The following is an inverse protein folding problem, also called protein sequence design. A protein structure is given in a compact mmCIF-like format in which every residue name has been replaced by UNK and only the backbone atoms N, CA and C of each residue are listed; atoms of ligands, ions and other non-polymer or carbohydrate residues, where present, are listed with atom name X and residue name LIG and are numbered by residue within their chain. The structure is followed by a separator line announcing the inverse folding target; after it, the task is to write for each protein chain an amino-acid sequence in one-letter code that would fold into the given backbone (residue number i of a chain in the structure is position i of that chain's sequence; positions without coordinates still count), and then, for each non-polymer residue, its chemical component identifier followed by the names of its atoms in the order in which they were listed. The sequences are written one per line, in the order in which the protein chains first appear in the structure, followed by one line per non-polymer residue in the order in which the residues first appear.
data_IF_306398803807
#
_entry.id   IF_306398803807
#
_cell.length_a   1.000
_cell.length_b   1.000
_cell.length_c   1.000
_cell.angle_alpha   90.00
_cell.angle_beta   90.00
_cell.angle_gamma   90.00
#
_symmetry.space_group_name_H-M   'P 1'
#
loop_
_entity.id
_entity.type
_entity.pdbx_description
1 polymer ?
#
# COMPACT_ATOMS: atom_id res chain seq x y z
N UNK A 1 26.88 -33.64 -21.54
CA UNK A 1 27.07 -32.18 -20.80
C UNK A 1 26.28 -31.29 -21.94
N UNK A 2 24.91 -31.04 -21.13
CA UNK A 2 24.15 -30.15 -22.25
C UNK A 2 24.08 -29.00 -21.46
N UNK A 3 24.15 -27.81 -22.09
CA UNK A 3 24.61 -25.97 -22.09
C UNK A 3 22.71 -26.20 -21.95
N UNK A 4 22.23 -25.54 -20.80
CA UNK A 4 21.11 -24.90 -20.81
C UNK A 4 21.04 -23.40 -21.37
N UNK A 5 20.11 -23.69 -22.43
CA UNK A 5 19.85 -22.33 -23.70
C UNK A 5 19.34 -21.66 -21.75
N UNK A 6 19.84 -20.06 -21.80
CA UNK A 6 19.01 -19.46 -21.18
C UNK A 6 18.04 -18.94 -21.94
N UNK A 7 16.54 -19.47 -21.63
CA UNK A 7 15.45 -18.53 -22.24
C UNK A 7 15.39 -17.43 -22.34
N UNK A 8 15.43 -17.03 -23.42
CA UNK A 8 15.84 -15.26 -23.93
C UNK A 8 14.50 -14.92 -23.06
N UNK A 9 14.23 -14.01 -22.66
CA UNK A 9 13.38 -13.28 -22.11
C UNK A 9 13.14 -12.12 -23.19
N UNK A 10 12.55 -12.11 -23.85
CA UNK A 10 12.36 -11.56 -24.90
C UNK A 10 12.96 -9.98 -25.03
N UNK A 11 14.10 -9.62 -25.35
CA UNK A 11 14.26 -8.01 -25.30
C UNK A 11 13.46 -7.22 -26.17
N UNK A 12 12.31 -7.24 -25.81
CA UNK A 12 11.39 -5.67 -25.93
C UNK A 12 11.81 -4.53 -24.79
N UNK A 13 12.57 -3.96 -25.10
CA UNK A 13 12.90 -2.90 -23.94
C UNK A 13 11.51 -2.58 -23.48
N UNK A 14 11.49 -2.80 -22.19
CA UNK A 14 10.31 -2.33 -21.22
C UNK A 14 10.45 -0.81 -21.56
N UNK A 15 9.23 -0.57 -22.11
CA UNK A 15 9.64 1.39 -23.03
C UNK A 15 9.60 2.15 -21.91
N UNK A 16 10.62 3.14 -22.26
CA UNK A 16 10.30 4.38 -21.50
C UNK A 16 9.17 4.89 -20.60
N UNK A 17 7.80 4.30 -20.99
CA UNK A 17 6.56 4.51 -21.14
C UNK A 17 6.08 4.10 -19.89
N UNK A 18 6.53 3.10 -19.11
CA UNK A 18 6.06 2.41 -18.22
C UNK A 18 6.30 3.48 -16.89
N UNK A 19 7.69 4.07 -16.18
CA UNK A 19 7.67 5.46 -15.59
C UNK A 19 6.89 5.89 -15.31
N UNK A 20 6.35 6.88 -16.31
CA UNK A 20 5.61 8.03 -16.71
C UNK A 20 4.03 7.76 -16.26
N UNK A 21 3.43 6.49 -16.71
CA UNK A 21 1.95 5.73 -16.83
C UNK A 21 1.96 5.54 -15.30
N UNK A 22 3.46 4.89 -14.33
CA UNK A 22 3.20 4.27 -12.98
C UNK A 22 2.93 6.38 -12.16
N UNK A 23 3.92 7.12 -12.74
CA UNK A 23 3.76 8.18 -12.00
C UNK A 23 2.34 9.04 -12.14
N UNK A 24 1.68 9.02 -13.03
CA UNK A 24 0.41 9.65 -13.49
C UNK A 24 -0.24 8.34 -12.93
N UNK A 25 -0.37 7.18 -12.93
CA UNK A 25 -1.31 6.56 -11.74
C UNK A 25 -1.64 6.72 -10.24
N UNK A 26 -0.43 6.91 -9.80
CA UNK A 26 -0.11 7.17 -8.43
C UNK A 26 -0.96 8.32 -7.94
N UNK A 27 -0.97 9.31 -9.21
CA UNK A 27 -1.73 10.95 -8.43
C UNK A 27 -2.91 10.13 -8.19
N UNK A 28 -3.31 9.48 -8.54
CA UNK A 28 -4.91 9.61 -8.64
C UNK A 28 -4.97 8.36 -7.01
N UNK A 29 -4.42 8.36 -6.53
CA UNK A 29 -4.05 7.19 -5.42
C UNK A 29 -3.69 8.03 -3.92
N UNK A 30 -3.62 9.59 -3.78
CA UNK A 30 -3.14 9.70 -2.43
C UNK A 30 -3.06 9.62 -1.37
N UNK A 31 -2.08 9.09 -0.47
CA UNK A 31 -2.32 8.59 1.04
C UNK A 31 -2.87 9.54 1.74
N UNK A 32 -2.66 11.03 1.80
CA UNK A 32 -3.29 11.79 2.33
C UNK A 32 -5.16 12.23 2.38
N UNK A 33 -5.41 11.44 1.08
CA UNK A 33 -6.88 11.46 0.94
C UNK A 33 -7.71 10.60 1.90
N UNK A 34 -7.14 9.80 2.09
CA UNK A 34 -8.02 8.77 3.63
C UNK A 34 -8.45 9.01 4.38
N UNK A 35 -7.87 10.22 4.57
CA UNK A 35 -8.53 10.77 5.84
C UNK A 35 -10.36 11.15 6.30
N UNK A 36 -9.98 12.07 5.08
CA UNK A 36 -11.52 12.49 4.62
C UNK A 36 -12.66 11.70 3.91
N UNK A 37 -11.77 10.35 2.97
CA UNK A 37 -12.65 9.85 2.49
C UNK A 37 -12.96 8.59 2.99
N UNK A 38 -12.70 7.59 3.91
CA UNK A 38 -13.21 7.08 5.04
C UNK A 38 -14.62 7.70 5.54
N UNK A 39 -14.92 8.97 5.96
CA UNK A 39 -15.76 9.64 6.51
C UNK A 39 -17.19 10.13 5.19
N UNK A 40 -16.79 10.55 4.28
CA UNK A 40 -17.63 10.99 2.75
C UNK A 40 -17.70 10.69 1.61
N UNK A 41 -16.99 9.51 1.61
CA UNK A 41 -17.17 8.74 0.03
C UNK A 41 -19.10 7.82 0.11
N UNK A 42 -19.32 7.74 -0.66
CA UNK A 42 -20.84 7.41 -0.93
C UNK A 42 -20.69 5.95 -0.85
N UNK A 43 -19.09 5.45 -1.22
CA UNK A 43 -18.79 3.88 -1.26
C UNK A 43 -18.56 3.38 0.46
N UNK A 44 -18.09 4.45 0.95
CA UNK A 44 -17.79 4.31 2.48
C UNK A 44 -18.85 3.48 3.38
N UNK A 45 -19.85 3.40 3.29
CA UNK A 45 -20.97 2.72 3.54
C UNK A 45 -20.98 1.25 2.60
N UNK A 46 -20.18 1.49 1.38
CA UNK A 46 -20.27 -0.28 0.45
C UNK A 46 -19.14 -1.15 1.46
N UNK A 47 -18.47 -0.55 2.23
CA UNK A 47 -17.04 -1.00 3.19
C UNK A 47 -18.28 -2.04 4.45
N UNK A 48 -19.02 -1.56 4.62
CA UNK A 48 -20.03 -2.63 5.21
C UNK A 48 -21.40 -3.58 4.82
N UNK A 49 -21.35 -4.01 3.76
CA UNK A 49 -21.97 -5.08 2.91
C UNK A 49 -21.33 -6.29 2.26
N UNK A 50 -21.70 -7.21 1.48
CA UNK A 50 -21.17 -8.11 0.50
C UNK A 50 -20.47 -7.81 -0.74
N UNK A 51 -20.60 -6.56 -0.72
CA UNK A 51 -20.09 -6.18 -2.12
C UNK A 51 -19.51 -4.79 -2.30
N UNK A 52 -18.10 -5.55 -2.44
CA UNK A 52 -17.22 -3.99 -2.38
C UNK A 52 -16.68 -3.36 -3.69
N UNK A 53 -16.76 -4.26 -4.71
CA UNK A 53 -16.14 -4.76 -5.77
C UNK A 53 -17.03 -3.37 -6.58
N UNK A 54 -18.27 -3.62 -6.73
CA UNK A 54 -19.05 -2.67 -7.19
C UNK A 54 -19.04 -1.63 -6.68
N UNK A 55 -18.73 -0.68 -5.11
CA UNK A 55 -18.34 0.26 -5.04
C UNK A 55 -17.03 1.11 -4.97
N UNK A 56 -16.25 -0.05 -5.33
CA UNK A 56 -14.63 0.16 -5.87
C UNK A 56 -14.98 0.83 -7.46
N UNK A 57 -15.91 -0.13 -8.16
CA UNK A 57 -15.67 0.50 -9.73
C UNK A 57 -15.77 1.96 -10.27
N UNK A 58 -16.49 2.19 -9.50
CA UNK A 58 -17.60 3.43 -9.03
C UNK A 58 -17.00 4.46 -8.68
N UNK A 59 -15.84 4.55 -7.57
CA UNK A 59 -14.79 5.47 -7.28
C UNK A 59 -14.64 6.14 -8.64
N UNK A 60 -13.98 7.81 -8.90
CA UNK A 60 -13.31 8.40 -9.16
C UNK A 60 -11.80 7.90 -10.07
N UNK A 61 -11.02 7.82 -8.36
CA UNK A 61 -9.79 6.92 -8.90
C UNK A 61 -9.59 5.85 -9.42
N UNK A 62 -10.81 5.10 -9.91
CA UNK A 62 -10.74 3.76 -10.48
C UNK A 62 -11.34 4.43 -12.17
N UNK A 63 -12.31 5.47 -11.95
CA UNK A 63 -12.26 5.38 -13.48
C UNK A 63 -11.18 6.72 -13.82
N UNK A 64 -10.61 6.90 -13.23
CA UNK A 64 -9.63 7.63 -14.05
C UNK A 64 -8.04 7.07 -14.32
N UNK A 65 -7.95 5.68 -13.49
CA UNK A 65 -7.31 4.82 -14.10
C UNK A 65 -7.61 4.21 -15.47
N UNK A 66 -9.31 3.75 -15.62
CA UNK A 66 -9.39 3.05 -16.50
C UNK A 66 -9.37 4.47 -17.64
N UNK A 67 -9.60 5.59 -17.82
CA UNK A 67 -9.08 6.30 -18.71
C UNK A 67 -8.09 6.71 -19.21
N UNK A 68 -6.64 6.36 -17.92
CA UNK A 68 -5.22 6.61 -18.36
C UNK A 68 -4.77 5.81 -18.91
N UNK A 69 -5.45 4.24 -18.89
CA UNK A 69 -4.88 3.02 -19.24
C UNK A 69 -5.73 2.92 -20.75
N UNK A 70 -7.11 2.97 -20.91
CA UNK A 70 -7.61 2.95 -22.46
C UNK A 70 -6.94 3.01 -23.67
N UNK A 71 -6.41 2.39 -24.48
CA UNK A 71 -5.54 2.24 -25.41
C UNK A 71 -4.26 1.80 -24.98
N UNK A 72 -3.81 1.36 -24.04
CA UNK A 72 -2.45 0.82 -23.45
C UNK A 72 -2.14 -0.84 -23.56
N UNK A 73 -0.90 -0.98 -24.43
CA UNK A 73 -0.60 -1.82 -24.69
C UNK A 73 -0.60 -3.23 -23.92
N UNK A 74 -1.20 -3.78 -23.77
CA UNK A 74 -1.49 -5.17 -23.12
C UNK A 74 -0.13 -5.34 -22.45
N UNK A 75 1.31 -4.96 -23.21
CA UNK A 75 2.86 -5.80 -22.52
C UNK A 75 3.25 -4.47 -21.54
N UNK A 76 2.64 -2.95 -22.13
CA UNK A 76 2.98 -1.51 -20.65
C UNK A 76 2.01 -2.26 -19.73
N UNK A 77 0.38 -2.16 -20.08
CA UNK A 77 -0.01 -2.89 -18.97
C UNK A 77 0.28 -3.80 -17.96
N UNK A 78 1.10 -5.36 -19.03
CA UNK A 78 1.69 -6.44 -17.53
C UNK A 78 2.71 -5.76 -17.05
N UNK A 79 3.64 -4.88 -17.20
CA UNK A 79 4.88 -4.39 -16.96
C UNK A 79 4.35 -3.95 -15.48
N UNK A 80 3.14 -2.78 -15.91
CA UNK A 80 2.70 -1.81 -14.91
C UNK A 80 1.88 -2.65 -13.50
N UNK A 81 1.41 -3.68 -13.89
CA UNK A 81 0.55 -4.67 -12.85
C UNK A 81 2.11 -4.91 -12.03
N UNK A 82 2.95 -5.91 -12.95
CA UNK A 82 4.13 -6.73 -12.10
C UNK A 82 4.44 -5.67 -11.05
N UNK A 83 4.71 -3.85 -11.94
CA UNK A 83 5.51 -2.69 -10.92
C UNK A 83 4.11 -2.27 -9.74
N UNK A 84 3.15 -2.74 -9.56
CA UNK A 84 2.32 -2.29 -8.51
C UNK A 84 2.67 -3.55 -7.74
N UNK A 85 2.37 -4.60 -7.87
CA UNK A 85 2.48 -5.95 -6.43
C UNK A 85 4.09 -5.64 -6.28
N UNK A 86 4.78 -5.37 -7.11
CA UNK A 86 6.18 -5.19 -6.52
C UNK A 86 6.16 -4.30 -5.27
N UNK A 87 5.91 -3.07 -5.84
CA UNK A 87 5.29 -2.57 -4.84
C UNK A 87 4.37 -2.78 -3.45
N UNK A 88 3.45 -2.99 -3.74
CA UNK A 88 2.73 -3.69 -2.75
C UNK A 88 3.52 -4.64 -1.74
N UNK A 89 4.31 -5.51 -2.29
CA UNK A 89 5.04 -6.34 -1.91
C UNK A 89 6.09 -5.93 -0.72
N UNK A 90 6.36 -4.95 -0.96
CA UNK A 90 7.88 -3.25 -0.83
C UNK A 90 6.53 -3.02 0.79
N UNK A 91 5.53 -2.16 0.26
CA UNK A 91 5.06 -1.49 1.59
C UNK A 91 4.35 -3.24 2.79
N UNK A 92 3.95 -4.40 1.87
CA UNK A 92 3.90 -5.07 3.08
C UNK A 92 5.01 -5.59 4.20
N UNK A 93 6.26 -5.09 3.89
CA UNK A 93 7.70 -5.82 4.25
C UNK A 93 7.75 -4.42 5.08
N UNK A 94 7.81 -2.59 4.47
CA UNK A 94 7.65 -2.23 5.29
C UNK A 94 6.51 -2.34 6.36
N UNK A 95 5.73 -2.25 5.92
CA UNK A 95 4.66 -1.96 7.31
C UNK A 95 4.76 -2.80 8.40
N UNK A 96 5.18 -3.95 7.92
CA UNK A 96 5.43 -5.23 9.09
C UNK A 96 6.95 -4.32 9.87
N UNK A 97 7.90 -4.49 9.32
CA UNK A 97 9.05 -3.72 10.37
C UNK A 97 8.68 -2.58 10.94
N UNK A 98 7.97 -1.80 10.42
CA UNK A 98 7.87 -0.70 10.99
C UNK A 98 6.49 -1.01 12.29
N UNK A 99 5.53 -2.59 12.14
CA UNK A 99 4.43 -2.44 13.38
C UNK A 99 5.42 -3.26 14.67
N UNK A 100 6.63 -3.76 13.87
CA UNK A 100 7.34 -4.38 14.65
C UNK A 100 8.38 -3.25 15.81
N UNK A 101 8.86 -2.16 15.14
CA UNK A 101 9.76 -1.37 15.48
C UNK A 101 8.37 -0.80 16.66
N UNK A 102 7.07 -0.21 16.30
CA UNK A 102 6.26 0.72 16.99
C UNK A 102 5.88 0.05 18.74
N UNK A 103 5.57 -1.48 18.15
CA UNK A 103 5.47 -2.04 19.61
C UNK A 103 6.65 -2.59 20.75
N UNK A 104 8.20 -2.54 19.68
CA UNK A 104 8.73 -3.39 20.64
C UNK A 104 9.89 -1.57 20.96
N UNK A 105 9.69 -0.82 20.16
CA UNK A 105 10.58 0.45 20.91
C UNK A 105 10.61 1.11 22.23
N UNK A 106 9.19 1.14 22.05
CA UNK A 106 8.45 2.23 23.03
C UNK A 106 8.35 1.27 24.10
N UNK A 107 8.39 0.00 24.44
CA UNK A 107 8.32 -0.63 25.34
C UNK A 107 9.74 -0.99 26.38
N UNK A 108 10.98 -1.04 25.05
CA UNK A 108 12.13 -1.03 25.39
C UNK A 108 12.92 0.66 26.38
N UNK A 109 11.95 1.61 25.83
CA UNK A 109 12.45 2.84 26.06
C UNK A 109 12.00 3.14 27.41
N UNK A 110 10.51 2.76 27.68
CA UNK A 110 9.55 2.36 28.43
C UNK A 110 10.51 1.86 30.02
N UNK A 111 11.27 0.12 29.73
CA UNK A 111 11.96 -0.28 30.68
C UNK A 111 13.21 -0.05 30.84
N UNK A 112 13.99 0.50 29.76
CA UNK A 112 15.50 1.34 30.33
C UNK A 112 14.77 2.77 31.46
N UNK A 113 14.16 3.69 31.06
CA UNK A 113 13.54 4.92 31.93
C UNK A 113 12.97 4.54 33.43
N UNK A 114 12.40 2.94 33.42
CA UNK A 114 11.57 2.57 34.74
C UNK A 114 13.07 2.09 35.60
N UNK A 115 14.23 1.26 34.63
CA UNK A 115 15.16 1.19 35.69
C UNK A 115 16.10 2.67 36.18
N UNK A 116 15.66 3.45 35.44
CA UNK A 116 16.73 4.70 35.66
C UNK A 116 15.80 5.60 36.58
N UNK A 117 14.55 5.55 36.12
CA UNK A 117 13.54 6.38 36.93
C UNK A 117 13.49 5.90 38.67
N UNK A 118 13.59 4.53 39.06
CA UNK A 118 12.89 3.65 39.95
C UNK A 118 11.07 3.77 39.91
N UNK A 119 11.04 3.85 41.09
CA UNK A 119 9.47 4.04 41.23
C UNK A 119 8.56 5.50 41.02
N UNK A 120 9.68 6.64 40.40
CA UNK A 120 8.91 7.74 40.24
C UNK A 120 8.66 8.08 38.48
N UNK A 121 8.34 6.98 37.86
CA UNK A 121 8.07 6.63 36.47
C UNK A 121 6.55 7.88 36.48
N UNK A 122 5.43 7.40 37.09
CA UNK A 122 4.39 8.15 36.93
C UNK A 122 4.21 9.40 37.25
N UNK A 123 5.17 9.69 38.19
CA UNK A 123 5.57 11.45 38.86
C UNK A 123 6.11 12.02 37.46
N UNK A 124 7.12 11.48 37.03
CA UNK A 124 7.67 12.00 35.69
C UNK A 124 7.17 12.15 34.80
N UNK A 125 5.93 11.36 34.34
CA UNK A 125 4.95 11.31 32.99
C UNK A 125 4.06 12.51 33.42
N UNK A 126 3.09 12.73 35.19
CA UNK A 126 2.54 13.76 35.19
C UNK A 126 3.03 15.31 35.06
N UNK A 127 4.50 15.13 35.61
CA UNK A 127 4.97 16.61 35.60
C UNK A 127 5.37 17.07 34.25
N UNK A 128 5.63 15.81 33.37
CA UNK A 128 5.92 16.13 31.79
C UNK A 128 4.75 15.83 30.84
N UNK A 129 3.77 15.87 31.66
CA UNK A 129 2.17 15.24 30.17
C UNK A 129 2.51 15.74 29.16
N UNK A 130 2.51 17.35 28.78
CA UNK A 130 2.49 17.42 27.31
C UNK A 130 3.61 16.74 26.35
N UNK A 131 4.63 16.56 26.68
CA UNK A 131 5.87 16.34 26.07
C UNK A 131 5.45 14.74 25.90
N UNK A 132 4.65 14.31 27.01
CA UNK A 132 4.77 12.57 27.27
C UNK A 132 3.79 12.63 25.53
N UNK A 133 2.63 13.46 25.84
CA UNK A 133 1.49 13.48 24.92
C UNK A 133 1.71 13.54 23.36
N UNK A 134 3.10 14.00 23.36
CA UNK A 134 3.05 14.92 21.84
C UNK A 134 4.45 13.53 21.53
N UNK A 135 4.74 12.96 22.01
CA UNK A 135 6.08 12.06 22.07
C UNK A 135 4.91 10.82 21.70
N UNK A 136 3.64 10.42 22.32
CA UNK A 136 2.54 9.26 21.77
C UNK A 136 2.49 9.54 20.07
N UNK A 137 1.86 10.67 20.19
CA UNK A 137 1.06 11.11 18.92
C UNK A 137 2.06 10.86 17.76
N UNK A 138 3.40 11.67 18.26
CA UNK A 138 4.74 11.06 16.74
C UNK A 138 4.80 9.48 16.96
N UNK A 139 5.26 9.43 17.87
CA UNK A 139 5.38 7.62 17.36
C UNK A 139 4.23 7.20 17.16
N UNK A 140 2.85 7.55 17.03
CA UNK A 140 1.32 6.42 16.49
C UNK A 140 1.68 7.20 14.88
N UNK A 141 2.08 8.12 14.82
CA UNK A 141 1.45 8.78 13.44
C UNK A 141 1.99 7.84 12.64
N UNK A 142 3.28 7.95 12.63
CA UNK A 142 4.29 6.99 11.68
C UNK A 142 3.44 5.76 11.16
N UNK A 143 3.07 5.06 12.13
CA UNK A 143 2.76 3.38 11.59
C UNK A 143 1.39 4.00 10.98
N UNK A 144 0.34 4.51 11.37
CA UNK A 144 -0.56 5.44 10.50
C UNK A 144 -0.72 6.11 9.15
N UNK A 145 0.56 6.34 8.82
CA UNK A 145 0.92 6.80 7.41
C UNK A 145 1.45 5.67 6.66
N UNK A 146 1.99 4.34 7.14
CA UNK A 146 2.57 3.43 6.59
C UNK A 146 1.32 2.68 6.61
N UNK A 147 0.56 2.22 7.29
CA UNK A 147 -0.77 1.86 6.82
C UNK A 147 -1.94 2.05 5.68
N UNK A 148 -1.82 3.26 6.02
CA UNK A 148 -2.25 4.28 5.11
C UNK A 148 -1.94 3.78 3.30
N UNK A 149 -0.41 3.90 3.17
CA UNK A 149 0.53 4.12 2.10
C UNK A 149 0.34 2.55 1.85
N UNK A 150 0.35 1.28 3.12
CA UNK A 150 0.19 -0.39 2.31
C UNK A 150 -0.88 -0.42 1.64
N UNK A 151 -2.38 0.07 2.34
CA UNK A 151 -3.82 0.43 2.08
C UNK A 151 -3.74 1.02 0.87
N UNK A 152 -2.99 2.21 0.48
CA UNK A 152 -3.28 2.48 -1.16
C UNK A 152 -2.45 1.78 -2.08
N UNK A 153 -1.70 1.00 -1.62
CA UNK A 153 -0.89 0.36 -2.49
C UNK A 153 -0.97 -1.21 -2.70
N UNK A 154 -2.31 -1.48 -2.06
CA UNK A 154 -3.13 -2.59 -2.19
C UNK A 154 -4.55 -2.36 -3.09
N UNK A 155 -4.57 -1.17 -3.15
CA UNK A 155 -6.12 -0.48 -3.79
C UNK A 155 -5.42 -0.01 -5.57
N UNK A 156 -4.19 0.15 -5.68
CA UNK A 156 -4.20 0.48 -7.14
C UNK A 156 -3.71 -1.16 -7.75
N UNK A 157 -3.41 -2.31 -7.38
CA UNK A 157 -3.47 -3.35 -7.19
C UNK A 157 -5.04 -4.12 -8.04
N UNK A 158 -5.84 -3.42 -6.76
CA UNK A 158 -6.97 -4.58 -7.10
C UNK A 158 -7.55 -3.50 -8.14
N UNK A 159 -7.17 -2.26 -8.46
CA UNK A 159 -7.88 -1.48 -9.66
C UNK A 159 -7.70 -1.70 -11.16
N UNK A 160 -6.30 -2.34 -11.11
CA UNK A 160 -5.45 -3.08 -12.09
C UNK A 160 -6.17 -4.61 -12.46
N UNK A 161 -6.25 -4.90 -11.62
CA UNK A 161 -7.04 -6.99 -11.81
C UNK A 161 -8.34 -6.02 -11.65
N UNK A 162 -8.94 -5.31 -11.46
CA UNK A 162 -10.28 -4.91 -12.13
C UNK A 162 -9.93 -4.43 -13.91
N UNK A 163 -9.36 -3.66 -14.05
CA UNK A 163 -9.99 -3.59 -15.51
C UNK A 163 -9.12 -4.79 -16.47
N UNK A 164 -8.24 -5.25 -15.74
CA UNK A 164 -7.64 -6.89 -16.36
C UNK A 164 -8.82 -7.46 -16.64
N UNK A 165 -9.41 -7.92 -15.89
CA UNK A 165 -10.98 -8.30 -16.02
C UNK A 165 -11.79 -7.71 -16.62
N UNK A 166 -12.19 -6.54 -16.79
CA UNK A 166 -13.18 -5.54 -17.94
C UNK A 166 -12.28 -6.35 -19.19
N UNK A 167 -11.58 -6.22 -19.61
CA UNK A 167 -10.36 -6.38 -20.65
C UNK A 167 -10.64 -8.11 -21.26
N UNK A 168 -11.40 -8.88 -20.53
CA UNK A 168 -11.26 -10.22 -20.61
C UNK A 168 -9.99 -11.38 -20.30
N UNK A 169 -8.93 -10.47 -19.50
CA UNK A 169 -7.65 -11.15 -19.05
C UNK A 169 -7.37 -11.90 -17.89
N UNK A 170 -6.80 -12.76 -17.77
CA UNK A 170 -6.95 -13.44 -16.46
C UNK A 170 -6.02 -12.67 -15.50
N UNK A 171 -6.95 -12.84 -14.30
CA UNK A 171 -6.22 -11.73 -12.96
C UNK A 171 -4.35 -11.82 -13.00
N UNK A 172 -3.89 -11.19 -12.30
CA UNK A 172 -2.30 -11.57 -11.77
C UNK A 172 -2.58 -11.83 -10.16
N UNK A 173 -3.48 -11.97 -10.08
CA UNK A 173 -3.52 -12.50 -8.27
C UNK A 173 -3.94 -13.76 -9.16
N UNK A 174 -4.55 -14.41 -9.71
CA UNK A 174 -4.39 -15.62 -10.29
C UNK A 174 -3.75 -16.69 -10.78
N UNK A 175 -2.84 -15.55 -11.21
CA UNK A 175 -1.36 -15.98 -11.84
C UNK A 175 0.00 -16.55 -10.63
N UNK A 176 -0.43 -15.66 -9.29
CA UNK A 176 0.38 -15.33 -8.06
C UNK A 176 -0.04 -16.87 -7.44
N UNK A 177 -1.42 -17.54 -7.74
CA UNK A 177 -1.94 -18.48 -6.83
C UNK A 177 -2.24 -19.58 -7.70
N UNK A 178 -0.99 -19.28 -8.83
CA UNK A 178 -1.35 -20.70 -9.28
C UNK A 178 0.17 -21.65 -9.63
N UNK A 179 1.34 -20.97 -8.83
CA UNK A 179 2.43 -21.70 -8.22
C UNK A 179 1.90 -22.37 -6.52
N UNK A 180 1.52 -23.08 -7.10
CA UNK A 180 1.73 -23.89 -5.88
C UNK A 180 1.17 -25.69 -6.17
#
# INVERSE_FOLDING_TARGET
MGHIESGGAAEGQVTSGVWPLWKRLKTYFPTWSLLPSSFVTPGAWGYMGNDFVTGFRQNRSTHQAFELLDGVTDRDFDALSALASLNARRQDQMLRAVVIAYLTVPLSIVAIVAEVAGGSLITLVRDHSDWAIQTAVAITTGPVFFFMSHWRSRQIVAVLDLIRIERGQSPYTALELRED
#
